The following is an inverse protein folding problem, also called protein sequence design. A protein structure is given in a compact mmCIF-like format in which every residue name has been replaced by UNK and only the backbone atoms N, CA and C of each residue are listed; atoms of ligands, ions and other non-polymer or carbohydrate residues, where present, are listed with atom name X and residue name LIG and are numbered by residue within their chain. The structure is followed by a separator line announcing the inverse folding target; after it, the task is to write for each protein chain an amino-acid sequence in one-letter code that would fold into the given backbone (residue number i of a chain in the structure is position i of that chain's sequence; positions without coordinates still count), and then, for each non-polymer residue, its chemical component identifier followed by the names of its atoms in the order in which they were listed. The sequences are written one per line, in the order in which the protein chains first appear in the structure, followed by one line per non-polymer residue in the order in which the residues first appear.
data_IF_971244038594
#
_entry.id   IF_971244038594
#
_cell.length_a   1.000
_cell.length_b   1.000
_cell.length_c   1.000
_cell.angle_alpha   90.00
_cell.angle_beta   90.00
_cell.angle_gamma   90.00
#
_symmetry.space_group_name_H-M   'P 1'
#
loop_
_entity.id
_entity.type
_entity.pdbx_description
1 polymer ?
#
# COMPACT_ATOMS: atom_id res chain seq x y z
N UNK A 1 55.20 -53.58 2.52
CA UNK A 1 53.98 -53.70 1.59
C UNK A 1 53.18 -52.45 1.70
N UNK A 2 53.08 -52.14 0.50
CA UNK A 2 52.32 -50.65 0.25
C UNK A 2 50.65 -50.62 0.22
N UNK A 3 50.01 -50.01 0.97
CA UNK A 3 48.56 -49.90 1.31
C UNK A 3 48.81 -48.66 0.19
N UNK A 4 47.43 -48.64 -0.54
CA UNK A 4 47.39 -47.78 -1.76
C UNK A 4 46.17 -46.69 -1.02
N UNK A 5 45.92 -45.75 -0.98
CA UNK A 5 44.48 -44.84 -0.72
C UNK A 5 44.22 -44.56 -1.82
N UNK A 6 42.58 -45.01 -2.50
CA UNK A 6 41.87 -44.94 -3.27
C UNK A 6 41.33 -43.09 -3.35
N UNK A 7 41.04 -42.42 -3.91
CA UNK A 7 40.88 -40.90 -3.19
C UNK A 7 38.83 -41.45 -3.82
N UNK A 8 38.24 -40.98 -3.05
CA UNK A 8 36.87 -40.06 -3.60
C UNK A 8 36.30 -39.63 -4.44
N UNK A 9 36.38 -39.31 -5.60
CA UNK A 9 35.84 -38.07 -6.32
C UNK A 9 35.06 -37.46 -5.82
N UNK A 10 34.53 -36.41 -5.71
CA UNK A 10 33.64 -35.78 -5.43
C UNK A 10 32.44 -35.87 -6.83
N UNK A 11 31.29 -36.44 -6.38
CA UNK A 11 30.86 -36.44 -7.85
C UNK A 11 29.56 -34.92 -7.76
N UNK A 12 29.75 -34.22 -8.70
CA UNK A 12 29.35 -32.82 -8.96
C UNK A 12 27.63 -33.26 -9.41
N UNK A 13 27.02 -32.77 -8.51
CA UNK A 13 25.43 -32.52 -9.10
C UNK A 13 25.49 -31.82 -10.11
N UNK A 14 24.72 -32.11 -11.28
CA UNK A 14 24.63 -31.51 -12.19
C UNK A 14 23.78 -30.38 -12.14
N UNK A 15 24.23 -28.69 -12.39
CA UNK A 15 23.12 -27.45 -11.98
C UNK A 15 22.08 -27.78 -13.11
N UNK A 16 20.58 -27.70 -12.36
CA UNK A 16 19.95 -27.43 -13.09
C UNK A 16 19.22 -26.19 -13.58
N UNK A 17 19.70 -26.44 -14.81
CA UNK A 17 19.39 -25.45 -15.94
C UNK A 17 17.85 -24.38 -15.90
N UNK A 18 18.64 -23.01 -14.76
CA UNK A 18 17.36 -22.34 -14.48
C UNK A 18 16.77 -21.98 -15.90
N UNK A 19 14.91 -22.40 -16.32
CA UNK A 19 14.20 -22.02 -17.19
C UNK A 19 13.82 -20.79 -16.48
N UNK A 20 14.04 -19.17 -17.26
CA UNK A 20 13.57 -17.61 -16.86
C UNK A 20 11.91 -17.51 -16.80
N UNK A 21 11.12 -19.16 -16.94
CA UNK A 21 9.55 -18.38 -17.24
C UNK A 21 9.11 -18.68 -16.18
N UNK A 22 9.22 -19.47 -15.01
CA UNK A 22 8.20 -19.97 -13.73
C UNK A 22 8.63 -18.59 -12.82
N UNK A 23 7.47 -18.22 -12.01
CA UNK A 23 7.97 -17.20 -10.76
C UNK A 23 7.94 -18.75 -9.55
N UNK A 24 9.11 -18.46 -9.61
CA UNK A 24 9.79 -19.65 -8.33
C UNK A 24 9.22 -19.63 -6.90
N UNK A 25 8.00 -20.17 -6.66
CA UNK A 25 7.31 -20.33 -5.81
C UNK A 25 8.47 -21.28 -4.72
N UNK A 26 9.72 -20.66 -4.27
CA UNK A 26 10.80 -20.60 -3.49
C UNK A 26 10.26 -21.79 -2.31
N UNK A 27 9.47 -22.80 -2.46
CA UNK A 27 9.43 -23.69 -0.69
C UNK A 27 10.73 -24.25 -1.26
N UNK A 28 11.82 -23.77 -0.64
CA UNK A 28 13.21 -24.60 -0.14
C UNK A 28 13.28 -23.90 1.39
N UNK A 29 12.54 -24.70 2.27
CA UNK A 29 12.56 -25.00 3.80
C UNK A 29 13.79 -25.86 4.33
N UNK A 30 15.08 -24.74 4.50
CA UNK A 30 16.65 -25.64 4.78
C UNK A 30 17.06 -24.98 5.37
N UNK A 31 16.15 -24.95 6.95
CA UNK A 31 17.09 -24.27 8.25
C UNK A 31 16.29 -23.44 8.79
N UNK A 32 16.00 -24.00 9.98
CA UNK A 32 14.34 -23.78 10.95
C UNK A 32 14.02 -22.07 11.24
N UNK A 33 14.45 -21.40 11.07
CA UNK A 33 14.38 -20.03 10.88
C UNK A 33 13.73 -18.95 9.96
N UNK A 34 14.21 -19.42 8.70
CA UNK A 34 13.86 -18.58 7.33
C UNK A 34 12.36 -18.71 7.25
N UNK A 35 11.24 -18.05 7.97
CA UNK A 35 10.00 -18.05 7.29
C UNK A 35 10.36 -16.85 6.13
N UNK A 36 9.55 -17.94 4.75
CA UNK A 36 9.62 -17.50 3.56
C UNK A 36 8.73 -15.76 3.69
N UNK A 37 9.74 -14.48 3.76
CA UNK A 37 8.99 -13.44 4.06
C UNK A 37 8.17 -12.96 2.58
N UNK A 38 6.90 -13.00 2.57
CA UNK A 38 6.11 -12.23 1.25
C UNK A 38 7.25 -11.63 0.76
N UNK A 39 7.02 -11.12 -0.78
CA UNK A 39 7.68 -10.63 -1.91
C UNK A 39 7.06 -8.95 -1.41
N UNK A 40 5.92 -8.44 -0.65
CA UNK A 40 5.88 -6.90 0.13
C UNK A 40 6.93 -6.79 0.68
N UNK A 41 7.57 -7.75 1.55
CA UNK A 41 8.68 -6.79 2.63
C UNK A 41 9.63 -6.35 1.69
N UNK A 42 10.38 -6.71 0.40
CA UNK A 42 11.27 -6.13 -0.63
C UNK A 42 10.71 -5.25 -1.27
N UNK A 43 9.28 -5.20 -1.33
CA UNK A 43 8.59 -4.05 -1.95
C UNK A 43 9.27 -3.19 -1.15
N UNK A 44 8.89 -2.62 -0.06
CA UNK A 44 8.91 -1.92 0.69
C UNK A 44 10.75 -1.39 1.38
N UNK A 45 11.29 -2.30 0.99
CA UNK A 45 12.75 -2.24 1.39
C UNK A 45 13.27 -1.58 -0.12
N UNK A 46 12.90 -1.80 -1.11
CA UNK A 46 13.27 -1.24 -2.20
C UNK A 46 12.64 0.25 -2.34
N UNK A 47 11.87 0.25 -1.64
CA UNK A 47 10.91 2.01 -2.02
C UNK A 47 11.79 2.78 -0.85
N UNK A 48 12.24 2.09 0.40
CA UNK A 48 12.53 2.74 1.43
C UNK A 48 14.09 3.58 0.51
N UNK A 49 15.11 2.53 -0.27
CA UNK A 49 16.22 2.22 -0.65
C UNK A 49 15.86 3.31 -1.93
N UNK A 50 14.68 3.69 -3.18
CA UNK A 50 14.67 4.37 -3.95
C UNK A 50 14.89 5.96 -3.07
N UNK A 51 13.54 6.00 -2.17
CA UNK A 51 13.40 7.23 -1.75
C UNK A 51 14.79 8.02 -0.99
N UNK A 52 15.49 7.34 -0.33
CA UNK A 52 16.69 7.57 0.51
C UNK A 52 17.66 8.32 -0.80
N UNK A 53 18.01 7.30 -1.82
CA UNK A 53 19.44 7.30 -1.87
C UNK A 53 19.05 8.31 -3.93
N UNK A 54 17.88 8.47 -4.64
CA UNK A 54 17.84 8.58 -5.04
C UNK A 54 16.96 10.26 -5.34
N UNK A 55 17.39 11.35 -5.94
CA UNK A 55 16.36 12.23 -6.16
C UNK A 55 15.31 12.44 -6.92
N UNK A 56 13.70 13.33 -6.14
CA UNK A 56 12.34 13.10 -6.53
C UNK A 56 12.80 12.58 -7.70
N UNK A 57 13.27 13.60 -9.15
CA UNK A 57 13.10 13.25 -10.32
C UNK A 57 13.17 11.95 -11.04
N UNK A 58 13.89 10.74 -10.43
CA UNK A 58 14.10 9.84 -10.47
C UNK A 58 13.37 8.34 -9.98
N UNK A 59 12.69 9.15 -8.59
CA UNK A 59 11.47 7.50 -8.09
C UNK A 59 10.61 7.06 -9.12
N UNK A 60 9.88 7.09 -10.12
CA UNK A 60 8.89 6.51 -10.49
C UNK A 60 9.75 6.25 -12.26
N UNK A 61 10.74 6.47 -12.39
CA UNK A 61 12.06 5.83 -13.56
C UNK A 61 12.41 4.77 -13.03
N UNK A 62 13.04 4.63 -11.80
CA UNK A 62 14.01 3.83 -10.73
C UNK A 62 13.38 1.60 -11.85
N UNK A 63 14.12 0.94 -12.09
CA UNK A 63 14.00 -0.42 -12.48
C UNK A 63 15.10 -1.34 -12.23
N UNK A 64 15.54 -1.10 -10.95
CA UNK A 64 16.72 -1.98 -10.54
C UNK A 64 16.32 -3.32 -10.03
N UNK A 65 15.30 -3.12 -9.48
CA UNK A 65 14.07 -4.55 -9.09
C UNK A 65 13.25 -4.16 -9.53
N UNK A 66 12.83 -5.71 -9.56
CA UNK A 66 11.16 -5.56 -10.18
C UNK A 66 10.21 -4.93 -9.50
N UNK A 67 10.70 -4.21 -8.43
CA UNK A 67 9.08 -3.79 -7.58
C UNK A 67 9.47 -2.12 -7.49
N UNK A 68 9.18 -1.70 -8.57
CA UNK A 68 9.37 -0.46 -8.51
C UNK A 68 7.61 0.39 -8.01
N UNK A 69 8.89 1.78 -7.89
CA UNK A 69 7.60 2.61 -7.25
C UNK A 69 6.17 2.52 -7.88
N UNK A 70 4.78 2.22 -7.56
CA UNK A 70 3.75 2.00 -8.43
C UNK A 70 2.45 2.62 -7.28
N UNK A 71 3.03 3.11 -5.99
CA UNK A 71 2.09 3.40 -5.06
C UNK A 71 2.16 5.54 -5.47
N UNK A 72 0.60 6.49 -4.96
CA UNK A 72 0.61 7.59 -5.21
C UNK A 72 2.01 8.30 -4.37
N UNK A 73 2.24 9.52 -4.65
CA UNK A 73 3.07 10.15 -4.56
C UNK A 73 3.33 10.39 -2.73
N UNK A 74 2.14 10.60 -1.64
CA UNK A 74 1.84 10.62 -0.50
C UNK A 74 2.77 9.46 0.12
N UNK A 75 2.58 8.34 -0.81
CA UNK A 75 3.33 7.09 0.04
C UNK A 75 4.69 6.99 -0.38
N UNK A 76 5.11 7.61 -1.30
CA UNK A 76 6.95 7.79 -1.78
C UNK A 76 7.18 8.96 -0.71
N UNK A 77 6.75 10.33 -0.26
CA UNK A 77 7.15 10.48 1.01
C UNK A 77 6.94 9.90 2.31
N UNK A 78 6.41 9.28 2.65
CA UNK A 78 5.73 8.54 3.54
C UNK A 78 7.10 7.30 4.20
N UNK A 79 7.46 7.03 2.43
CA UNK A 79 8.37 5.77 2.54
C UNK A 79 10.20 7.12 2.47
N UNK A 80 9.97 8.48 1.84
CA UNK A 80 11.11 8.86 2.68
C UNK A 80 11.32 9.32 3.73
N UNK A 81 10.45 9.82 4.30
CA UNK A 81 10.35 10.26 6.02
C UNK A 81 10.57 9.25 7.01
N UNK A 82 9.95 7.60 6.62
CA UNK A 82 10.23 6.58 7.07
C UNK A 82 12.05 6.16 6.73
N UNK A 83 12.87 6.14 5.74
CA UNK A 83 14.08 6.38 5.11
C UNK A 83 15.10 6.67 6.34
N UNK A 84 14.46 8.10 6.51
CA UNK A 84 15.63 8.78 7.36
C UNK A 84 15.86 7.98 8.99
N UNK A 85 14.62 7.15 9.09
CA UNK A 85 14.72 6.27 10.56
C UNK A 85 15.37 5.13 10.58
N UNK A 86 15.28 4.59 9.08
CA UNK A 86 15.93 3.35 8.72
C UNK A 86 17.36 3.39 8.46
N UNK A 87 17.48 4.64 8.21
CA UNK A 87 19.07 5.12 8.25
C UNK A 87 19.51 4.76 9.87
N UNK A 88 19.38 4.97 10.58
CA UNK A 88 19.40 4.71 12.11
C UNK A 88 19.62 3.43 12.63
N UNK A 89 18.58 2.50 11.89
CA UNK A 89 18.81 1.02 12.57
C UNK A 89 19.05 0.30 11.88
N UNK A 90 19.61 0.63 10.67
CA UNK A 90 20.32 -0.49 9.71
C UNK A 90 20.71 0.12 8.17
N UNK A 91 21.64 1.32 7.96
CA UNK A 91 21.98 1.55 6.84
C UNK A 91 21.88 0.41 5.29
N UNK A 92 22.34 -0.68 5.34
CA UNK A 92 22.52 -1.32 4.41
C UNK A 92 21.41 -1.36 3.75
N UNK A 93 20.00 -1.69 4.61
CA UNK A 93 18.67 -1.65 3.62
C UNK A 93 18.38 -0.74 3.11
N UNK A 94 18.82 0.02 2.69
CA UNK A 94 18.47 1.89 2.12
C UNK A 94 19.38 1.69 0.66
N UNK A 95 20.64 0.47 0.94
CA UNK A 95 21.39 0.86 -0.29
C UNK A 95 20.51 -0.12 -1.90
N UNK A 96 20.53 0.45 -2.70
CA UNK A 96 19.82 0.40 -3.81
C UNK A 96 20.16 -1.38 -4.54
N UNK A 97 21.53 -1.52 -4.68
CA UNK A 97 21.62 -2.64 -4.94
C UNK A 97 21.69 -4.09 -4.24
N UNK A 98 21.01 -3.70 -2.99
CA UNK A 98 21.58 -4.21 -1.90
C UNK A 98 19.82 -5.18 -2.05
N UNK A 99 19.67 -6.02 -3.20
CA UNK A 99 18.43 -6.54 -3.42
C UNK A 99 18.05 -7.86 -2.19
N UNK A 100 16.91 -7.93 -2.13
CA UNK A 100 16.35 -9.12 -1.25
C UNK A 100 16.97 -9.37 0.64
N UNK A 101 17.69 -7.81 0.70
CA UNK A 101 18.39 -7.75 1.81
C UNK A 101 17.34 -7.97 3.39
N UNK A 102 17.56 -9.03 4.24
CA UNK A 102 16.63 -9.71 5.17
C UNK A 102 16.71 -10.01 6.22
N UNK A 103 17.74 -8.73 7.09
CA UNK A 103 18.59 -8.69 8.13
C UNK A 103 17.62 -8.82 9.58
N UNK A 104 17.34 -9.36 10.61
CA UNK A 104 16.47 -9.25 11.97
C UNK A 104 16.54 -7.87 11.63
N UNK A 105 17.53 -6.56 11.34
CA UNK A 105 17.07 -5.45 11.80
C UNK A 105 16.32 -4.50 11.06
N UNK A 106 16.16 -5.14 9.69
CA UNK A 106 15.73 -5.25 8.83
C UNK A 106 13.68 -5.30 8.77
N UNK A 107 13.76 -6.82 8.87
CA UNK A 107 12.71 -7.44 9.56
C UNK A 107 11.52 -6.83 10.76
N UNK A 108 12.47 -6.30 11.83
CA UNK A 108 11.97 -5.90 13.01
C UNK A 108 11.54 -4.24 12.69
N UNK A 109 12.36 -3.65 11.85
CA UNK A 109 11.99 -2.02 11.54
C UNK A 109 10.55 -1.83 10.60
N UNK A 110 10.71 -3.13 9.49
CA UNK A 110 9.34 -2.89 8.19
C UNK A 110 8.19 -3.26 9.25
N UNK A 111 8.08 -4.33 10.52
CA UNK A 111 6.90 -4.40 11.33
C UNK A 111 6.55 -3.51 12.15
N UNK A 112 7.58 -2.94 12.71
CA UNK A 112 7.70 -2.02 13.96
C UNK A 112 7.04 -0.76 13.07
N UNK A 113 7.14 -0.44 11.70
CA UNK A 113 6.76 0.57 10.98
C UNK A 113 5.48 0.64 11.00
N UNK A 114 4.59 -0.87 10.46
CA UNK A 114 3.73 -1.00 10.13
C UNK A 114 2.08 -1.16 11.47
N UNK A 115 3.12 -1.63 12.74
CA UNK A 115 2.34 -1.80 14.17
C UNK A 115 2.04 -0.20 14.54
N UNK A 116 3.09 0.93 14.44
CA UNK A 116 3.44 2.00 14.87
C UNK A 116 2.09 2.84 13.71
N UNK A 117 1.85 2.72 12.87
CA UNK A 117 0.93 3.31 11.48
C UNK A 117 -0.12 2.76 11.69
N UNK A 118 -0.52 1.91 11.77
CA UNK A 118 -2.00 0.91 12.34
C UNK A 118 -2.63 1.86 14.09
N UNK A 119 -1.88 2.14 14.54
CA UNK A 119 -1.93 3.35 15.82
C UNK A 119 -3.24 4.07 15.36
N UNK A 120 -3.41 4.53 14.05
CA UNK A 120 -4.30 5.78 13.32
C UNK A 120 -5.60 4.79 12.77
N UNK A 121 -5.69 3.29 12.75
CA UNK A 121 -6.98 2.65 12.75
C UNK A 121 -7.96 2.50 13.79
N UNK A 122 -6.69 2.67 15.10
CA UNK A 122 -6.97 2.86 16.57
C UNK A 122 -7.88 4.07 16.99
N UNK A 123 -7.06 4.79 16.65
CA UNK A 123 -7.39 6.21 17.08
C UNK A 123 -8.83 6.45 16.20
N UNK A 124 -9.09 6.35 14.74
CA UNK A 124 -9.70 6.49 14.29
C UNK A 124 -11.08 5.36 14.56
N UNK A 125 -10.92 4.69 15.24
CA UNK A 125 -12.11 3.41 15.60
C UNK A 125 -12.46 4.17 17.04
N UNK A 126 -11.42 4.29 17.94
CA UNK A 126 -12.06 5.07 19.13
C UNK A 126 -12.53 6.14 18.55
N UNK A 127 -12.29 7.32 18.03
CA UNK A 127 -13.48 8.42 17.79
C UNK A 127 -14.97 7.53 17.15
N UNK A 128 -14.51 6.88 15.90
CA UNK A 128 -15.74 6.19 15.56
C UNK A 128 -16.87 6.08 17.03
N UNK A 129 -16.20 5.42 18.02
CA UNK A 129 -16.88 4.94 19.15
C UNK A 129 -17.50 6.11 19.89
N UNK A 130 -16.77 7.06 20.02
CA UNK A 130 -17.17 7.87 20.47
C UNK A 130 -18.06 9.01 20.54
N UNK A 131 -18.23 8.91 19.38
CA UNK A 131 -19.30 9.43 17.96
C UNK A 131 -20.89 8.70 17.99
N UNK A 132 -20.73 7.41 18.75
CA UNK A 132 -21.85 7.05 19.09
C UNK A 132 -23.28 7.39 19.86
N UNK A 133 -24.16 6.93 19.90
CA UNK A 133 -24.99 7.40 21.07
C UNK A 133 -24.49 5.95 22.53
N UNK A 134 -25.00 6.76 23.48
CA UNK A 134 -24.47 5.88 25.11
C UNK A 134 -25.02 4.45 24.74
N UNK A 135 -26.37 4.21 24.15
CA UNK A 135 -26.85 3.17 24.03
C UNK A 135 -26.55 1.73 23.03
N UNK A 136 -25.84 2.61 21.80
CA UNK A 136 -24.96 1.94 20.73
C UNK A 136 -23.63 1.59 20.70
N UNK A 137 -22.72 2.48 22.43
CA UNK A 137 -21.01 2.52 22.54
C UNK A 137 -21.01 0.86 22.50
N UNK A 138 -21.89 0.10 23.36
CA UNK A 138 -21.26 -1.37 23.36
C UNK A 138 -21.24 -2.40 21.75
N UNK A 139 -21.96 -1.77 21.22
CA UNK A 139 -21.96 -2.09 19.61
C UNK A 139 -20.89 -1.83 18.86
N UNK A 140 -20.79 -0.39 19.24
CA UNK A 140 -19.69 -0.02 18.15
C UNK A 140 -17.96 -0.49 18.73
N UNK A 141 -18.35 -0.65 20.01
CA UNK A 141 -16.87 -1.35 20.51
C UNK A 141 -16.70 -2.41 20.09
N UNK A 142 -17.71 -3.57 20.20
CA UNK A 142 -17.76 -5.01 19.04
C UNK A 142 -17.34 -4.60 17.92
N UNK A 143 -17.83 -3.84 16.92
CA UNK A 143 -17.60 -3.63 15.77
C UNK A 143 -15.93 -3.04 15.55
N UNK A 144 -15.29 -2.01 16.36
CA UNK A 144 -14.22 -1.41 16.23
C UNK A 144 -13.12 -2.84 16.38
N UNK A 145 -13.76 -3.43 17.60
CA UNK A 145 -12.56 -4.20 17.99
C UNK A 145 -12.49 -6.09 16.64
N UNK A 146 -13.56 -6.32 16.69
CA UNK A 146 -13.99 -7.11 15.19
C UNK A 146 -12.93 -6.16 14.14
N UNK A 147 -12.98 -5.38 13.64
CA UNK A 147 -11.97 -4.85 12.40
C UNK A 147 -10.96 -4.71 12.75
N UNK A 148 -10.50 -4.01 13.95
CA UNK A 148 -9.06 -4.10 14.55
C UNK A 148 -7.89 -5.58 14.56
N UNK A 149 -9.31 -6.54 14.79
CA UNK A 149 -8.55 -7.61 14.83
C UNK A 149 -8.86 -8.75 14.30
N UNK A 150 -9.10 -8.34 12.96
CA UNK A 150 -9.53 -9.23 11.65
C UNK A 150 -8.25 -10.14 11.33
N UNK A 151 -8.75 -11.16 10.66
CA UNK A 151 -7.56 -12.52 10.72
C UNK A 151 -6.86 -11.52 9.19
N UNK A 152 -7.87 -11.36 8.24
CA UNK A 152 -7.36 -10.44 6.77
C UNK A 152 -6.58 -9.55 7.40
N UNK A 153 -6.54 -8.63 7.76
CA UNK A 153 -5.81 -7.17 8.02
C UNK A 153 -4.62 -7.53 8.63
N UNK A 154 -4.59 -8.45 9.94
CA UNK A 154 -3.29 -8.91 10.59
C UNK A 154 -2.45 -9.61 9.53
N UNK A 155 -2.77 -10.82 8.81
CA UNK A 155 -2.53 -11.76 7.69
C UNK A 155 -1.72 -10.22 6.63
N UNK A 156 -2.65 -9.69 6.08
CA UNK A 156 -1.89 -8.48 5.02
C UNK A 156 -1.22 -7.43 5.36
N UNK A 157 -0.91 -6.81 7.13
CA UNK A 157 -0.60 -6.45 7.10
C UNK A 157 1.16 -6.46 7.91
N UNK A 158 0.86 -7.54 8.86
CA UNK A 158 1.93 -8.28 9.54
C UNK A 158 2.59 -9.68 9.12
N UNK A 159 2.09 -9.82 8.06
CA UNK A 159 2.64 -10.90 7.74
C UNK A 159 3.37 -10.38 6.22
N UNK A 160 2.48 -9.74 5.70
CA UNK A 160 2.87 -8.84 4.10
C UNK A 160 3.31 -7.91 4.05
N UNK A 161 3.89 -6.94 5.26
CA UNK A 161 4.59 -5.57 5.48
C UNK A 161 3.49 -4.68 4.89
N UNK A 162 2.24 -4.81 4.86
CA UNK A 162 1.78 -3.72 4.07
C UNK A 162 1.07 -3.09 5.04
N UNK A 163 0.27 -1.74 4.63
CA UNK A 163 -0.09 -0.63 5.58
C UNK A 163 -1.58 -0.44 5.12
N UNK A 164 -1.38 -1.14 5.22
CA UNK A 164 -3.84 -0.83 4.73
C UNK A 164 -4.56 -0.89 6.56
N UNK A 165 -3.88 -0.83 7.08
CA UNK A 165 -4.31 -0.31 8.84
C UNK A 165 -4.51 0.61 8.76
N UNK A 166 -3.07 1.54 8.96
CA UNK A 166 -3.17 2.86 8.11
C UNK A 166 -4.47 3.63 7.45
N UNK A 167 -4.26 3.11 6.07
CA UNK A 167 -5.35 3.28 5.31
C UNK A 167 -6.49 3.42 5.86
N UNK A 168 -7.02 2.60 6.18
CA UNK A 168 -8.30 1.98 6.65
C UNK A 168 -8.62 3.03 8.00
N UNK A 169 -7.64 3.67 8.64
CA UNK A 169 -7.50 4.27 9.62
C UNK A 169 -7.56 5.81 9.18
N UNK A 170 -7.38 6.51 8.03
CA UNK A 170 -7.39 7.47 7.34
C UNK A 170 -9.18 7.34 6.89
N UNK A 171 -9.72 6.50 6.38
CA UNK A 171 -10.66 6.00 5.98
C UNK A 171 -12.06 5.98 6.75
N UNK A 172 -11.86 5.65 8.12
CA UNK A 172 -12.76 5.70 9.53
C UNK A 172 -12.69 6.96 9.30
N UNK A 173 -11.13 7.79 9.84
CA UNK A 173 -11.41 8.98 10.08
C UNK A 173 -11.68 9.46 9.31
N UNK A 174 -12.04 10.12 7.66
CA UNK A 174 -12.77 10.65 7.26
C UNK A 174 -14.29 10.29 7.43
N UNK A 175 -14.71 9.10 7.30
CA UNK A 175 -15.97 8.57 7.49
C UNK A 175 -17.12 9.12 8.56
N UNK A 176 -15.68 9.42 10.19
CA UNK A 176 -16.46 10.17 11.30
C UNK A 176 -16.30 11.06 11.24
N UNK A 177 -15.79 12.14 10.20
CA UNK A 177 -15.78 13.48 9.98
C UNK A 177 -16.89 13.73 9.41
N UNK A 178 -17.66 12.98 8.01
CA UNK A 178 -18.64 12.87 7.37
C UNK A 178 -20.06 12.84 8.39
N UNK A 179 -20.12 12.78 9.50
CA UNK A 179 -21.26 12.86 10.23
C UNK A 179 -21.45 13.76 10.85
N UNK A 180 -20.83 14.89 10.93
CA UNK A 180 -21.01 16.06 11.42
C UNK A 180 -21.08 17.36 10.32
N UNK A 181 -21.60 18.20 10.54
CA UNK A 181 -22.22 18.85 9.16
C UNK A 181 -20.55 19.99 9.24
N UNK A 182 -20.02 20.43 10.64
CA UNK A 182 -19.05 20.94 10.68
C UNK A 182 -17.48 20.52 10.09
N UNK A 183 -17.71 19.58 10.05
CA UNK A 183 -16.57 18.63 10.07
C UNK A 183 -16.21 18.03 8.80
N UNK A 184 -17.24 18.34 7.43
CA UNK A 184 -17.53 18.20 6.20
C UNK A 184 -16.45 17.97 5.17
N UNK A 185 -15.73 18.97 5.32
CA UNK A 185 -14.54 19.63 4.46
C UNK A 185 -13.91 18.59 5.00
N UNK A 186 -13.56 18.91 6.56
CA UNK A 186 -12.29 18.60 7.05
C UNK A 186 -12.33 16.64 5.93
N UNK A 187 -13.44 15.76 6.29
CA UNK A 187 -13.97 14.35 5.58
C UNK A 187 -13.04 14.24 4.20
N UNK A 188 -13.51 15.70 3.63
CA UNK A 188 -13.42 15.43 2.37
C UNK A 188 -12.15 15.57 1.56
N UNK A 189 -11.30 16.39 2.70
CA UNK A 189 -9.87 16.76 2.37
C UNK A 189 -8.96 15.39 2.79
N UNK A 190 -9.63 14.71 3.77
CA UNK A 190 -8.67 13.36 4.65
C UNK A 190 -8.99 11.98 3.32
N UNK A 191 -10.03 12.21 2.93
CA UNK A 191 -10.54 11.10 2.08
C UNK A 191 -9.30 11.54 0.42
N UNK A 192 -9.57 12.94 0.10
CA UNK A 192 -8.49 13.24 -0.90
C UNK A 192 -7.13 13.11 -0.99
N UNK A 193 -6.40 13.46 0.68
CA UNK A 193 -5.01 12.72 1.33
C UNK A 193 -4.99 10.98 1.44
N UNK A 194 -5.88 10.66 1.39
CA UNK A 194 -6.23 8.78 1.58
C UNK A 194 -5.73 8.43 0.00
N UNK A 195 -6.68 9.09 -1.24
CA UNK A 195 -6.38 8.93 -3.01
C UNK A 195 -4.52 8.94 -2.94
N UNK A 196 -4.38 9.92 -2.33
CA UNK A 196 -2.78 10.55 -2.39
C UNK A 196 -2.20 9.40 -2.13
N UNK A 197 -2.17 8.83 -1.09
CA UNK A 197 -1.78 7.75 -0.14
C UNK A 197 -1.29 6.36 -1.25
N UNK A 198 -2.72 6.30 -1.06
CA UNK A 198 -2.93 4.55 -2.27
C UNK A 198 -4.97 4.61 -3.01
N UNK A 199 -4.08 4.78 -4.27
CA UNK A 199 -4.89 4.74 -5.61
C UNK A 199 -6.31 4.13 -5.48
N UNK A 200 -6.35 2.79 -5.21
CA UNK A 200 -7.49 1.58 -4.73
C UNK A 200 -8.56 2.28 -4.11
N UNK A 201 -8.36 3.36 -3.34
CA UNK A 201 -9.62 3.82 -2.70
C UNK A 201 -10.07 4.55 -3.64
N UNK A 202 -9.84 5.06 -5.24
CA UNK A 202 -10.22 5.66 -5.88
C UNK A 202 -11.79 5.27 -6.17
N UNK A 203 -12.23 3.92 -6.11
CA UNK A 203 -13.01 3.06 -6.49
C UNK A 203 -14.78 3.63 -5.44
N UNK A 204 -14.23 4.34 -4.36
CA UNK A 204 -15.26 4.56 -3.31
C UNK A 204 -15.38 6.42 -3.87
N UNK A 205 -14.28 7.25 -4.56
CA UNK A 205 -14.55 8.32 -5.03
C UNK A 205 -16.02 9.05 -5.51
N UNK A 206 -16.50 7.90 -6.26
CA UNK A 206 -18.02 9.04 -7.19
C UNK A 206 -18.76 8.81 -5.65
N UNK A 207 -19.05 7.84 -5.09
CA UNK A 207 -19.93 8.13 -3.51
C UNK A 207 -19.46 9.05 -2.97
N UNK A 208 -18.37 9.23 -2.80
CA UNK A 208 -17.95 10.48 -1.87
C UNK A 208 -18.61 11.56 -2.52
N UNK A 209 -18.28 11.76 -3.60
CA UNK A 209 -18.11 13.18 -4.32
C UNK A 209 -19.91 13.50 -4.40
N UNK A 210 -20.39 12.65 -4.67
CA UNK A 210 -22.11 12.60 -4.82
C UNK A 210 -22.70 12.93 -3.04
N UNK A 211 -21.96 12.38 -1.92
CA UNK A 211 -22.36 12.73 -0.99
C UNK A 211 -22.07 14.03 -0.66
N UNK A 212 -20.74 14.59 -0.32
CA UNK A 212 -20.31 16.12 -0.35
C UNK A 212 -20.56 17.16 -1.32
N UNK A 213 -21.31 16.99 -1.89
CA UNK A 213 -22.27 17.48 -3.53
C UNK A 213 -23.19 18.02 -2.48
N UNK A 214 -24.05 16.76 -2.29
CA UNK A 214 -25.23 16.73 -1.35
C UNK A 214 -25.28 17.44 -0.30
N UNK A 215 -24.25 17.23 0.64
CA UNK A 215 -24.24 17.76 2.39
C UNK A 215 -23.80 18.70 2.44
N UNK A 216 -22.76 19.09 1.43
CA UNK A 216 -21.60 20.27 2.00
C UNK A 216 -21.66 22.04 1.05
N UNK A 217 -22.21 20.95 -0.64
CA UNK A 217 -22.24 22.01 -1.43
C UNK A 217 -23.51 22.61 -2.15
N UNK A 218 -24.56 21.91 -1.73
CA UNK A 218 -25.85 21.97 -2.58
C UNK A 218 -26.50 22.27 -0.72
N UNK A 219 -28.02 23.10 -0.94
CA UNK A 219 -28.86 23.71 0.00
C UNK A 219 -29.33 22.25 0.12
N UNK A 220 -29.76 22.21 1.78
CA UNK A 220 -30.88 20.92 2.23
C UNK A 220 -31.75 21.42 1.97
N UNK A 221 -32.60 22.54 1.71
CA UNK A 221 -33.87 22.73 0.95
C UNK A 221 -34.24 22.77 -0.59
N UNK A 222 -33.00 22.48 -1.27
CA UNK A 222 -33.09 23.07 -3.28
C UNK A 222 -32.17 22.51 -3.91
N UNK A 223 -31.84 21.39 -4.50
CA UNK A 223 -30.27 21.07 -5.11
C UNK A 223 -30.26 21.86 -6.43
N UNK A 224 -30.94 22.72 -6.64
CA UNK A 224 -30.18 23.83 -7.60
C UNK A 224 -29.98 24.89 -6.91
N UNK A 225 -30.07 25.06 -5.42
CA UNK A 225 -29.41 26.10 -4.82
C UNK A 225 -27.61 25.64 -4.17
N UNK A 226 -26.81 26.45 -5.08
CA UNK A 226 -25.32 25.88 -4.49
C UNK A 226 -24.90 26.63 -3.78
N UNK A 227 -23.79 26.20 -2.47
CA UNK A 227 -23.45 26.88 -1.56
C UNK A 227 -21.83 27.51 -2.02
N UNK A 228 -21.69 28.09 -3.13
CA UNK A 228 -20.84 28.56 -3.76
C UNK A 228 -19.59 28.84 -2.80
N UNK A 229 -19.50 29.47 -1.71
CA UNK A 229 -18.30 29.71 -0.65
C UNK A 229 -18.34 28.41 -0.38
N UNK A 230 -18.88 27.30 -0.15
CA UNK A 230 -18.58 25.92 0.37
C UNK A 230 -17.83 25.07 -1.09
N UNK A 231 -18.13 25.59 -2.05
CA UNK A 231 -17.43 24.37 -3.19
C UNK A 231 -16.01 24.80 -3.36
N UNK A 232 -15.77 26.91 -3.02
CA UNK A 232 -14.61 27.41 -3.47
C UNK A 232 -13.85 26.70 -2.27
N UNK A 233 -14.12 26.40 -1.30
CA UNK A 233 -13.63 25.91 -0.21
C UNK A 233 -13.27 24.60 -0.31
N UNK A 234 -14.17 23.68 -0.66
CA UNK A 234 -13.44 21.92 -0.80
C UNK A 234 -12.49 22.12 -2.17
N UNK A 235 -12.97 23.22 -3.26
CA UNK A 235 -11.97 23.29 -4.31
C UNK A 235 -10.31 23.48 -4.05
N UNK A 236 -10.90 24.39 -3.19
CA UNK A 236 -9.20 25.23 -3.12
C UNK A 236 -8.66 23.87 -2.17
N UNK A 237 -9.23 23.37 -0.89
CA UNK A 237 -8.34 22.48 -0.26
C UNK A 237 -7.85 21.05 -1.20
N UNK A 238 -9.13 20.83 -2.20
CA UNK A 238 -8.71 19.63 -3.16
C UNK A 238 -7.09 20.10 -3.82
N UNK A 239 -7.05 21.18 -4.23
CA UNK A 239 -6.43 21.97 -5.39
C UNK A 239 -4.84 21.65 -4.20
N UNK A 240 -4.70 22.07 -3.64
CA UNK A 240 -3.85 22.41 -2.24
C UNK A 240 -3.64 20.84 -2.20
N UNK A 241 -3.85 19.61 -1.61
CA UNK A 241 -3.39 18.06 -1.18
C UNK A 241 -3.08 17.58 -3.09
N UNK A 242 -3.58 18.12 -3.99
CA UNK A 242 -3.28 17.18 -5.33
C UNK A 242 -2.01 18.17 -5.59
N UNK A 243 -2.06 19.62 -5.44
CA UNK A 243 -0.88 20.59 -5.85
C UNK A 243 0.81 19.60 -4.87
N UNK A 244 0.68 19.62 -3.79
CA UNK A 244 1.16 18.67 -2.69
C UNK A 244 1.69 17.67 -3.21
N UNK A 245 0.78 16.66 -3.45
CA UNK A 245 1.21 15.50 -3.94
C UNK A 245 1.72 15.41 -5.29
N UNK A 246 1.05 15.86 -6.65
CA UNK A 246 1.35 15.70 -7.71
C UNK A 246 2.26 16.90 -8.19
N UNK A 247 1.89 18.03 -7.73
CA UNK A 247 2.76 19.59 -8.16
C UNK A 247 4.57 19.45 -8.24
N UNK A 248 5.18 18.48 -7.63
CA UNK A 248 6.72 18.29 -8.16
C UNK A 248 7.17 17.71 -9.15
N UNK A 249 5.35 16.82 -9.41
CA UNK A 249 6.13 15.95 -10.68
C UNK A 249 5.81 16.50 -12.16
N UNK A 250 4.70 17.49 -12.06
CA UNK A 250 3.91 18.05 -12.56
C UNK A 250 4.63 19.45 -13.56
N UNK A 251 5.66 19.53 -12.26
CA UNK A 251 6.63 20.82 -12.29
C UNK A 251 8.35 20.35 -13.27
N UNK A 252 8.07 18.97 -12.85
CA UNK A 252 8.90 18.14 -13.59
C UNK A 252 8.57 17.49 -15.09
N UNK A 253 7.82 17.50 -15.56
CA UNK A 253 6.79 17.06 -16.74
C UNK A 253 6.29 15.39 -16.28
N UNK A 254 6.91 14.90 -15.41
CA UNK A 254 6.60 13.47 -15.15
C UNK A 254 5.45 12.96 -14.94
N UNK A 255 4.33 13.78 -14.91
CA UNK A 255 3.55 12.78 -14.58
C UNK A 255 2.60 11.73 -15.47
N UNK A 256 3.06 12.05 -17.14
CA UNK A 256 3.00 11.00 -17.78
C UNK A 256 3.46 9.22 -17.29
N UNK A 257 4.69 9.54 -16.82
CA UNK A 257 5.76 8.40 -16.53
C UNK A 257 4.77 8.07 -15.19
N UNK A 258 4.79 8.90 -14.18
CA UNK A 258 3.89 8.65 -12.43
C UNK A 258 2.76 7.76 -12.78
N UNK A 259 1.78 8.26 -13.61
CA UNK A 259 0.67 7.47 -14.16
C UNK A 259 0.61 6.31 -14.80
N UNK A 260 1.76 6.03 -15.32
CA UNK A 260 1.73 5.11 -16.42
C UNK A 260 2.23 3.81 -15.02
N UNK A 261 2.93 4.30 -14.02
CA UNK A 261 3.21 3.61 -12.95
C UNK A 261 2.05 2.83 -11.93
N UNK A 262 1.30 4.38 -11.54
CA UNK A 262 -0.02 3.83 -10.91
C UNK A 262 -1.04 3.22 -11.68
N UNK A 263 -1.12 3.17 -12.69
CA UNK A 263 -2.28 2.46 -13.96
C UNK A 263 -1.68 1.80 -15.11
N UNK A 264 -0.93 0.74 -14.49
CA UNK A 264 -0.54 -0.25 -15.62
C UNK A 264 -0.81 -1.00 -16.19
N UNK A 265 -1.82 -0.55 -17.69
CA UNK A 265 -3.24 -0.95 -18.08
C UNK A 265 -2.54 -2.17 -19.33
N UNK A 266 -0.77 -2.14 -19.45
CA UNK A 266 -0.44 -2.91 -20.10
C UNK A 266 -0.08 -3.98 -20.17
N UNK A 267 -0.76 -4.56 -18.34
CA UNK A 267 -0.32 -5.66 -17.87
C UNK A 267 -1.84 -6.64 -18.60
N UNK A 268 -2.66 -5.83 -18.59
CA UNK A 268 -4.30 -6.45 -18.23
C UNK A 268 -4.69 -6.76 -17.52
N UNK A 269 -6.53 -7.05 -18.09
CA UNK A 269 -7.17 -6.74 -16.65
C UNK A 269 -7.01 -8.50 -16.02
N UNK A 270 -6.53 -9.35 -17.02
CA UNK A 270 -6.64 -11.09 -16.53
C UNK A 270 -5.11 -11.11 -15.52
N UNK A 271 -4.04 -10.46 -15.43
CA UNK A 271 -2.97 -10.45 -14.63
C UNK A 271 -3.00 -11.11 -13.55
N UNK A 272 -2.40 -11.97 -12.82
CA UNK A 272 -2.56 -13.05 -12.03
C UNK A 272 -2.44 -12.35 -10.77
N UNK A 273 -1.89 -11.44 -10.51
CA UNK A 273 -1.47 -10.32 -9.25
C UNK A 273 -2.81 -9.35 -8.66
N UNK A 274 -3.61 -8.86 -10.29
CA UNK A 274 -4.42 -8.00 -10.52
C UNK A 274 -5.27 -8.28 -10.83
N UNK A 275 -5.66 -9.64 -11.16
CA UNK A 275 -7.09 -9.82 -11.58
C UNK A 275 -8.51 -9.36 -10.26
N UNK A 276 -8.97 -8.85 -9.93
CA UNK A 276 -10.33 -8.71 -9.40
C UNK A 276 -11.46 -9.76 -9.51
N UNK A 277 -12.03 -10.34 -8.17
CA UNK A 277 -12.38 -11.69 -8.10
C UNK A 277 -13.31 -12.16 -9.21
N UNK A 278 -13.33 -11.30 -10.31
CA UNK A 278 -14.81 -12.02 -11.13
C UNK A 278 -13.35 -12.50 -12.06
N UNK A 279 -12.84 -11.58 -12.63
CA UNK A 279 -11.52 -12.63 -13.55
C UNK A 279 -10.89 -13.26 -13.16
N UNK A 280 -10.29 -13.74 -11.55
CA UNK A 280 -9.97 -14.59 -11.32
C UNK A 280 -10.44 -16.38 -11.31
N UNK A 281 -12.00 -15.94 -10.74
CA UNK A 281 -12.63 -17.25 -11.93
C UNK A 281 -12.97 -17.63 -13.12
N UNK A 282 -12.38 -16.38 -13.66
CA UNK A 282 -12.83 -16.36 -15.60
C UNK A 282 -11.67 -17.48 -16.08
N UNK A 283 -10.46 -17.05 -15.40
CA UNK A 283 -8.68 -17.31 -15.94
C UNK A 283 -9.28 -18.48 -14.84
N UNK A 284 -9.60 -19.16 -14.21
CA UNK A 284 -9.72 -19.92 -13.38
C UNK A 284 -10.39 -21.19 -14.27
N UNK A 285 -11.56 -21.06 -15.14
CA UNK A 285 -12.70 -21.37 -15.58
C UNK A 285 -11.91 -21.63 -17.26
N UNK A 286 -11.11 -20.84 -17.28
CA UNK A 286 -10.31 -20.98 -18.86
C UNK A 286 -8.86 -21.87 -18.25
N UNK A 287 -8.28 -22.06 -17.52
CA UNK A 287 -7.38 -22.86 -17.33
C UNK A 287 -7.87 -24.45 -17.44
N UNK A 288 -8.74 -24.62 -16.93
CA UNK A 288 -9.82 -26.06 -16.86
C UNK A 288 -10.50 -26.52 -18.50
N UNK A 289 -10.43 -24.97 -19.39
CA UNK A 289 -11.20 -25.69 -20.55
C UNK A 289 -9.63 -25.41 -21.54
N UNK A 290 -8.67 -25.15 -20.88
CA UNK A 290 -7.48 -25.45 -22.28
C UNK A 290 -6.73 -26.80 -21.64
N UNK A 291 -6.61 -27.14 -20.33
CA UNK A 291 -6.08 -28.42 -20.09
C UNK A 291 -6.74 -29.47 -19.70
N UNK A 292 -8.33 -29.63 -19.61
CA UNK A 292 -9.10 -30.93 -19.93
C UNK A 292 -9.29 -31.08 -21.28
#
# INVERSE_FOLDING_TARGET
MRCRRRGLQNSSLPCLVRRPDLPACRIACTNSWECSKSTDFEVHRNWLAITNTLPISQWYYEKTSEWTLDYPPFFAYFEWVLAHVARLVEPAMLKLYNLDHDTWQTVYFQRTTVIVTELLLVYALQCFVDSMPQFSRRAAHVAALSILLSPGLLIIDHIHFQYNGAMYGLLVWSLVQARCSTTLLSSGLSFAALICFKHIYLYLAPAYFVFLLRSYCLSSKSIFRIKFFNCVKIGAGLAVILGAAFGPFAAMGQLPQLFSRLFPFSRGLCHAYWAPNIWALYSFADRILIHG
#
